data_IF_650460145100
#
_entry.id   IF_650460145100
#
_cell.length_a   1.000
_cell.length_b   1.000
_cell.length_c   1.000
_cell.angle_alpha   90.00
_cell.angle_beta   90.00
_cell.angle_gamma   90.00
#
_symmetry.space_group_name_H-M   'P 1'
#
loop_
_entity.id
_entity.type
_entity.pdbx_description
1 polymer ?
#
# COMPACT_ATOMS: atom_id res chain seq x y z
N UNK A 1 -15.69 16.64 -15.15
CA UNK A 1 -14.16 16.88 -15.36
C UNK A 1 -14.25 17.77 -13.78
N UNK A 2 -14.97 18.80 -13.38
CA UNK A 2 -14.63 19.19 -11.68
C UNK A 2 -14.70 18.23 -10.86
N UNK A 3 -15.67 17.55 -10.84
CA UNK A 3 -15.74 16.79 -9.71
C UNK A 3 -14.54 15.64 -9.42
N UNK A 4 -13.91 15.39 -10.79
CA UNK A 4 -13.03 14.48 -10.67
C UNK A 4 -11.63 15.04 -9.96
N UNK A 5 -11.27 16.41 -10.27
CA UNK A 5 -10.29 17.24 -10.00
C UNK A 5 -10.84 17.73 -8.49
N UNK A 6 -11.96 17.77 -7.86
CA UNK A 6 -12.74 17.96 -6.74
C UNK A 6 -11.92 16.77 -5.81
N UNK A 7 -12.47 15.73 -6.18
CA UNK A 7 -11.35 14.11 -5.38
C UNK A 7 -9.94 14.15 -5.48
N UNK A 8 -9.35 14.28 -6.47
CA UNK A 8 -7.82 14.25 -6.16
C UNK A 8 -7.44 15.54 -5.40
N UNK A 9 -8.23 16.94 -5.65
CA UNK A 9 -7.51 17.89 -4.62
C UNK A 9 -7.97 17.52 -2.77
N UNK A 10 -8.85 16.85 -2.72
CA UNK A 10 -9.53 16.28 -1.54
C UNK A 10 -8.73 15.25 -0.61
N UNK A 11 -8.08 14.32 -1.58
CA UNK A 11 -7.18 13.18 -1.40
C UNK A 11 -5.71 13.71 -1.23
N UNK A 12 -5.26 15.02 -2.22
CA UNK A 12 -4.21 15.62 -1.99
C UNK A 12 -3.94 16.00 -0.41
N UNK A 13 -4.94 16.73 -0.19
CA UNK A 13 -4.97 17.24 1.22
C UNK A 13 -5.43 16.32 2.69
N UNK A 14 -5.72 15.05 2.29
CA UNK A 14 -5.39 13.64 3.01
C UNK A 14 -4.51 13.32 3.53
N UNK A 15 -3.65 13.15 2.32
CA UNK A 15 -2.14 12.63 2.04
C UNK A 15 -1.03 13.57 2.80
N UNK A 16 -1.09 15.05 3.01
CA UNK A 16 -0.78 15.73 3.31
C UNK A 16 -0.84 16.29 4.95
N UNK A 17 -2.17 15.61 5.09
CA UNK A 17 -2.78 15.85 6.51
C UNK A 17 -1.82 14.25 7.33
N UNK A 18 -1.93 13.25 6.48
CA UNK A 18 -1.20 11.90 6.99
C UNK A 18 -0.07 11.96 7.34
N UNK A 19 0.79 12.82 6.18
CA UNK A 19 2.00 13.46 6.34
C UNK A 19 2.28 13.91 8.08
N UNK A 20 1.72 15.28 8.25
CA UNK A 20 1.56 15.89 9.05
C UNK A 20 1.38 14.54 10.65
N UNK A 21 0.69 13.87 10.37
CA UNK A 21 0.14 13.00 11.73
C UNK A 21 0.98 12.18 11.69
N UNK A 22 2.08 11.95 10.81
CA UNK A 22 3.29 10.71 11.39
C UNK A 22 4.71 11.30 11.54
N UNK A 23 4.44 12.55 11.04
CA UNK A 23 5.97 13.91 12.09
C UNK A 23 5.34 13.84 13.22
N UNK A 24 4.16 14.10 13.69
CA UNK A 24 3.71 14.15 14.81
C UNK A 24 3.77 12.85 15.78
N UNK A 25 3.86 11.92 15.09
CA UNK A 25 3.97 10.18 15.92
C UNK A 25 5.28 10.23 16.14
N UNK A 26 6.04 10.52 15.28
CA UNK A 26 7.42 10.32 15.33
C UNK A 26 8.39 11.15 16.30
N UNK A 27 7.51 12.57 16.51
CA UNK A 27 8.30 13.30 17.32
C UNK A 27 7.65 12.60 18.89
N UNK A 28 6.43 12.30 19.14
CA UNK A 28 5.96 11.87 20.69
C UNK A 28 7.27 10.26 20.74
N UNK A 29 7.55 9.45 19.52
CA UNK A 29 8.16 8.58 19.70
C UNK A 29 9.59 8.93 19.93
N UNK A 30 10.09 9.95 19.76
CA UNK A 30 11.53 10.77 20.14
C UNK A 30 11.15 10.69 21.66
N UNK A 31 10.25 11.52 22.26
CA UNK A 31 10.01 12.16 23.67
C UNK A 31 10.41 10.96 24.39
N UNK A 32 9.12 10.12 23.99
CA UNK A 32 9.25 8.64 24.92
C UNK A 32 10.76 7.94 25.11
N UNK A 33 11.20 7.75 23.99
CA UNK A 33 12.84 7.50 24.09
C UNK A 33 13.69 8.51 24.92
N UNK A 34 13.95 9.45 24.62
CA UNK A 34 14.38 10.39 25.79
C UNK A 34 13.89 10.76 26.71
N UNK A 35 13.00 10.40 27.39
CA UNK A 35 12.82 10.35 28.89
C UNK A 35 12.84 8.85 29.48
N UNK A 36 12.74 7.42 29.07
CA UNK A 36 13.17 6.58 29.22
C UNK A 36 14.86 6.84 29.31
N UNK A 37 15.45 7.30 28.63
CA UNK A 37 17.10 7.81 28.66
C UNK A 37 17.28 8.29 29.93
N UNK A 38 16.75 9.52 29.93
CA UNK A 38 17.24 10.67 30.93
C UNK A 38 16.33 9.63 32.77
N UNK A 39 15.64 9.06 32.61
CA UNK A 39 15.27 8.38 33.77
C UNK A 39 16.19 6.70 33.75
N UNK A 40 16.46 6.64 33.42
CA UNK A 40 18.27 5.42 33.48
C UNK A 40 17.15 4.25 33.33
N UNK A 41 16.33 4.52 32.45
CA UNK A 41 15.25 2.83 32.26
C UNK A 41 15.40 2.15 31.39
N UNK A 42 17.05 1.95 31.48
CA UNK A 42 17.79 0.99 29.98
C UNK A 42 17.13 -0.41 29.63
N UNK A 43 16.64 -0.75 30.55
CA UNK A 43 15.64 -1.89 29.97
C UNK A 43 14.92 -2.27 28.56
N UNK A 44 13.95 -1.26 30.02
CA UNK A 44 12.91 -0.72 28.96
C UNK A 44 13.36 0.33 27.67
N UNK A 45 14.15 0.99 27.75
CA UNK A 45 14.64 1.19 26.84
C UNK A 45 14.92 0.21 25.28
N UNK A 46 16.01 -0.73 25.89
CA UNK A 46 16.33 -1.93 25.02
C UNK A 46 14.99 -2.30 24.36
N UNK A 47 13.86 -2.57 25.63
CA UNK A 47 13.08 -3.60 24.97
C UNK A 47 12.21 -2.81 23.74
N UNK A 48 11.94 -1.36 23.47
CA UNK A 48 11.03 -0.84 22.89
C UNK A 48 11.98 -0.45 21.67
N UNK A 49 13.50 -0.42 21.86
CA UNK A 49 14.49 -0.36 20.28
C UNK A 49 14.44 -1.43 19.60
N UNK A 50 14.55 -3.05 20.24
CA UNK A 50 14.45 -4.26 19.76
C UNK A 50 12.89 -4.79 19.01
N UNK A 51 11.94 -3.95 19.55
CA UNK A 51 10.43 -4.54 19.08
C UNK A 51 10.59 -3.61 17.98
N UNK A 52 10.05 -4.36 17.09
CA UNK A 52 9.16 -4.20 15.66
C UNK A 52 7.95 -4.42 15.73
N UNK A 53 7.03 -4.05 16.95
CA UNK A 53 5.61 -4.02 16.92
C UNK A 53 4.72 -2.88 16.70
N UNK A 54 5.33 -1.63 16.87
CA UNK A 54 5.05 -0.42 16.64
C UNK A 54 5.11 -0.36 14.68
N UNK A 55 6.05 -0.73 14.10
CA UNK A 55 6.11 -0.54 13.07
C UNK A 55 5.52 -1.55 12.48
N UNK A 56 5.31 -2.62 12.67
CA UNK A 56 3.56 -3.41 12.31
C UNK A 56 2.65 -2.97 12.52
N UNK A 57 1.91 -2.66 13.39
CA UNK A 57 1.18 -1.82 13.95
C UNK A 57 0.83 -0.53 12.98
N UNK A 58 1.76 0.05 12.82
CA UNK A 58 1.45 1.36 11.89
C UNK A 58 1.99 1.24 10.58
N UNK A 59 2.06 0.06 9.87
CA UNK A 59 1.92 -0.87 8.65
C UNK A 59 0.94 -1.33 8.10
N UNK A 60 0.18 -1.61 9.29
CA UNK A 60 -1.10 -2.34 9.20
C UNK A 60 -2.08 -1.15 8.87
N UNK A 61 -2.13 0.21 9.19
CA UNK A 61 -3.04 1.21 9.44
C UNK A 61 -2.94 1.87 8.14
N UNK A 62 -1.60 1.72 7.51
CA UNK A 62 -1.24 2.92 6.17
C UNK A 62 -1.50 1.56 5.22
N UNK A 63 -1.66 0.26 4.84
CA UNK A 63 -2.39 -0.80 4.32
C UNK A 63 -3.52 -0.47 4.35
N UNK A 64 -4.39 -0.10 5.44
CA UNK A 64 -6.39 -0.06 5.61
C UNK A 64 -6.53 1.03 5.28
N UNK A 65 -6.06 2.53 4.83
CA UNK A 65 -5.46 3.45 4.33
C UNK A 65 -5.37 3.64 3.15
N UNK A 66 -4.40 2.79 2.84
CA UNK A 66 -4.23 2.97 1.48
C UNK A 66 -5.53 1.92 0.76
N UNK A 67 -6.11 0.79 0.98
CA UNK A 67 -6.89 0.48 0.39
C UNK A 67 -8.31 1.72 0.29
N UNK A 68 -8.69 1.86 1.29
CA UNK A 68 -9.70 2.50 1.29
C UNK A 68 -9.08 3.40 0.80
N UNK A 69 -8.80 4.04 0.22
CA UNK A 69 -8.51 5.48 -0.26
C UNK A 69 -8.79 4.90 -2.06
N UNK A 70 -7.27 3.56 -2.50
CA UNK A 70 -7.20 3.12 -3.36
C UNK A 70 -8.87 2.77 -3.94
N UNK A 71 -10.00 2.24 -3.14
CA UNK A 71 -11.00 1.44 -3.99
C UNK A 71 -11.99 2.56 -3.93
N UNK A 72 -11.73 3.47 -3.30
CA UNK A 72 -12.41 4.61 -3.17
C UNK A 72 -12.64 5.29 -4.69
N UNK A 73 -11.35 5.65 -4.79
CA UNK A 73 -10.73 6.05 -6.04
C UNK A 73 -10.99 5.22 -7.49
N UNK A 74 -10.60 4.30 -7.20
CA UNK A 74 -10.78 3.10 -8.12
C UNK A 74 -12.22 1.76 -7.57
N UNK A 75 -13.60 1.99 -7.39
CA UNK A 75 -14.71 0.92 -6.93
C UNK A 75 -14.54 -0.16 -8.10
N UNK A 76 -14.02 -0.16 -9.14
CA UNK A 76 -14.21 -1.18 -10.01
C UNK A 76 -13.03 -2.36 -10.04
N UNK A 77 -11.85 -1.61 -9.40
CA UNK A 77 -10.63 -2.29 -9.48
C UNK A 77 -10.47 -3.66 -9.28
N UNK A 78 -10.82 -4.32 -8.30
CA UNK A 78 -10.88 -5.94 -8.27
C UNK A 78 -11.49 -6.31 -8.93
N UNK A 79 -12.86 -5.99 -9.40
CA UNK A 79 -13.68 -6.84 -10.33
C UNK A 79 -13.12 -6.51 -12.02
N UNK A 80 -12.59 -5.80 -12.40
CA UNK A 80 -11.74 -5.51 -13.75
C UNK A 80 -10.34 -5.92 -13.23
N UNK A 81 -10.07 -6.33 -12.53
CA UNK A 81 -8.56 -6.63 -12.32
C UNK A 81 -8.93 -8.58 -12.53
N UNK A 82 -9.39 -8.65 -11.87
CA UNK A 82 -9.75 -10.21 -12.18
C UNK A 82 -10.60 -10.92 -13.54
N UNK A 83 -11.01 -9.43 -14.12
CA UNK A 83 -11.63 -10.14 -15.39
C UNK A 83 -10.47 -10.57 -16.53
N UNK A 84 -9.28 -10.08 -15.83
CA UNK A 84 -8.07 -10.72 -16.07
C UNK A 84 -7.38 -11.71 -15.92
N UNK A 85 -7.75 -12.31 -15.03
CA UNK A 85 -7.33 -13.57 -14.25
C UNK A 85 -8.24 -15.16 -14.78
N UNK A 86 -7.29 -16.09 -14.78
CA UNK A 86 -8.25 -17.69 -14.95
C UNK A 86 -9.06 -17.25 -13.72
N UNK A 87 -10.49 -17.84 -13.83
CA UNK A 87 -11.48 -17.87 -13.59
C UNK A 87 -11.15 -18.54 -11.72
N UNK A 88 -10.86 -19.38 -11.97
CA UNK A 88 -9.95 -20.16 -10.61
C UNK A 88 -9.03 -19.52 -9.90
N UNK A 89 -8.53 -18.55 -10.24
CA UNK A 89 -7.21 -17.83 -9.79
C UNK A 89 -7.82 -16.15 -9.31
N UNK A 90 -9.05 -15.98 -9.19
CA UNK A 90 -9.30 -14.58 -8.82
C UNK A 90 -9.63 -14.06 -7.17
N UNK A 91 -9.38 -13.13 -7.21
CA UNK A 91 -9.07 -12.29 -5.67
C UNK A 91 -10.20 -12.36 -5.20
N UNK A 92 -10.96 -12.53 -4.15
CA UNK A 92 -11.97 -12.38 -3.44
C UNK A 92 -12.00 -12.10 -1.97
N UNK A 93 -11.36 -10.53 -1.79
CA UNK A 93 -10.71 -10.15 -0.54
C UNK A 93 -12.18 -9.42 0.13
N UNK A 94 -11.80 -9.53 1.80
CA UNK A 94 -12.92 -8.82 2.58
C UNK A 94 -13.28 -7.37 1.74
N UNK A 95 -14.71 -7.14 1.92
CA UNK A 95 -15.14 -5.77 1.32
C UNK A 95 -14.11 -4.36 2.16
N UNK A 96 -13.38 -3.52 1.03
CA UNK A 96 -12.62 -2.50 1.46
C UNK A 96 -11.23 -3.10 1.56
N UNK A 97 -10.69 -3.82 1.53
CA UNK A 97 -9.38 -4.70 1.68
C UNK A 97 -8.81 -4.82 0.70
N UNK A 98 -7.48 -5.81 0.25
CA UNK A 98 -6.72 -5.60 -0.65
C UNK A 98 -5.82 -6.92 -0.10
N UNK A 99 -5.51 -7.61 -1.12
CA UNK A 99 -4.59 -8.08 -0.71
C UNK A 99 -3.05 -7.98 -1.13
N UNK A 100 -1.90 -8.71 -0.61
CA UNK A 100 -0.48 -7.85 -1.09
C UNK A 100 -0.36 -7.79 -2.39
N UNK A 101 -0.72 -8.75 -3.20
CA UNK A 101 -0.68 -8.79 -4.27
C UNK A 101 -1.52 -7.22 -5.24
N UNK A 102 -2.84 -7.43 -5.03
CA UNK A 102 -3.81 -6.44 -5.26
C UNK A 102 -3.22 -4.63 -5.07
N UNK A 103 -2.24 -5.03 -3.78
CA UNK A 103 -1.52 -3.28 -3.53
C UNK A 103 -0.75 -3.48 -4.37
N UNK A 104 0.00 -3.93 -5.12
CA UNK A 104 1.25 -4.30 -5.85
C UNK A 104 0.47 -3.70 -7.48
N UNK A 105 -0.47 -4.40 -7.89
CA UNK A 105 -0.63 -3.25 -8.86
C UNK A 105 -2.24 -2.40 -8.80
N UNK A 106 -2.74 -2.07 -7.58
CA UNK A 106 -2.60 -0.91 -7.33
C UNK A 106 -1.41 0.28 -7.67
N UNK A 107 -0.33 -0.05 -7.13
CA UNK A 107 0.55 1.21 -7.56
C UNK A 107 0.88 1.25 -8.66
N UNK A 108 1.11 -0.09 -9.34
CA UNK A 108 1.06 -0.13 -11.31
C UNK A 108 0.12 0.62 -12.03
N UNK A 109 -1.19 -0.08 -11.61
CA UNK A 109 -1.93 1.64 -11.97
C UNK A 109 -2.16 2.59 -11.93
N UNK A 110 -1.59 2.98 -10.69
CA UNK A 110 -1.25 4.44 -10.31
C UNK A 110 0.34 4.80 -10.98
N UNK A 111 0.93 3.93 -12.24
CA UNK A 111 2.09 4.53 -12.70
C UNK A 111 3.41 3.94 -11.84
N UNK A 112 3.20 3.68 -10.78
CA UNK A 112 4.61 2.96 -10.22
C UNK A 112 4.69 1.86 -10.57
N UNK A 113 5.60 1.95 -11.38
CA UNK A 113 5.96 0.05 -12.20
C UNK A 113 7.26 0.09 -11.34
N UNK A 114 7.96 0.62 -11.06
CA UNK A 114 9.30 0.25 -10.51
C UNK A 114 9.43 -0.95 -9.17
N UNK A 115 10.17 -2.16 -9.60
CA UNK A 115 9.68 -2.73 -8.18
C UNK A 115 10.62 -2.51 -6.86
N UNK A 116 11.23 -1.78 -7.25
CA UNK A 116 12.23 -1.01 -5.99
C UNK A 116 11.53 -0.13 -5.03
N UNK A 117 10.22 0.86 -5.84
CA UNK A 117 9.67 1.62 -5.47
C UNK A 117 8.83 1.34 -5.17
N UNK A 118 8.06 0.32 -5.51
CA UNK A 118 6.87 -0.57 -4.91
C UNK A 118 7.59 -1.21 -3.99
N UNK A 119 8.57 -2.15 -3.57
CA UNK A 119 8.67 -2.88 -2.60
C UNK A 119 9.47 -1.42 -1.50
N UNK A 120 10.08 -0.66 -1.25
CA UNK A 120 10.32 1.11 -0.46
C UNK A 120 8.58 1.01 -0.28
N UNK A 121 7.74 1.16 -0.63
CA UNK A 121 6.65 2.06 -0.79
C UNK A 121 5.74 0.92 0.40
N UNK A 122 5.71 -0.30 0.03
CA UNK A 122 4.91 -1.37 0.56
C UNK A 122 5.67 -2.33 1.82
N UNK A 123 7.14 -1.93 2.25
CA UNK A 123 8.13 -2.50 2.74
C UNK A 123 8.00 -3.84 2.75
N UNK A 124 8.29 -4.12 1.78
CA UNK A 124 8.52 -5.61 0.88
C UNK A 124 9.95 -5.36 0.31
N UNK A 125 10.77 -6.62 0.11
CA UNK A 125 12.01 -7.03 -0.36
C UNK A 125 11.61 -6.61 -2.16
N UNK A 126 12.58 -6.08 -2.51
CA UNK A 126 12.53 -6.21 -4.32
C UNK A 126 12.27 -7.45 -4.35
N UNK A 127 12.91 -8.29 -4.16
CA UNK A 127 12.54 -9.68 -4.72
C UNK A 127 11.21 -10.50 -4.59
N UNK A 128 10.48 -9.85 -3.50
CA UNK A 128 9.24 -10.38 -2.92
C UNK A 128 8.08 -9.96 -4.18
N UNK A 129 8.65 -8.55 -4.40
CA UNK A 129 7.75 -7.76 -5.36
C UNK A 129 8.00 -8.25 -6.62
N UNK A 130 8.84 -8.80 -7.30
CA UNK A 130 9.59 -9.84 -8.45
C UNK A 130 8.45 -10.82 -8.25
N UNK A 131 8.22 -11.57 -7.28
CA UNK A 131 7.76 -12.55 -7.30
C UNK A 131 6.71 -13.29 -7.16
N UNK A 132 5.65 -11.91 -6.91
CA UNK A 132 4.59 -12.02 -7.17
C UNK A 132 3.94 -11.00 -7.82
N UNK A 133 4.51 -10.55 -8.65
CA UNK A 133 4.25 -9.43 -10.01
C UNK A 133 4.68 -11.15 -10.81
N UNK A 134 5.55 -11.94 -10.83
CA UNK A 134 5.54 -12.95 -12.03
C UNK A 134 4.53 -14.18 -11.32
N UNK A 135 4.15 -14.39 -10.23
CA UNK A 135 3.04 -15.36 -10.23
C UNK A 135 1.27 -14.84 -10.09
N UNK A 136 1.35 -13.24 -10.57
CA UNK A 136 0.00 -12.62 -10.78
C UNK A 136 -0.11 -12.93 -12.03
N UNK A 137 0.93 -12.55 -12.95
CA UNK A 137 0.71 -12.89 -14.38
C UNK A 137 0.90 -14.15 -14.88
N UNK A 138 1.63 -14.90 -13.80
CA UNK A 138 1.14 -16.57 -14.77
C UNK A 138 -0.18 -16.85 -14.76
N UNK A 139 -1.19 -15.81 -13.76
CA UNK A 139 -2.58 -16.43 -13.37
C UNK A 139 -3.67 -15.77 -14.75
N UNK A 140 -2.51 -14.82 -15.72
CA UNK A 140 -3.75 -13.99 -16.37
C UNK A 140 -4.01 -14.78 -17.52
N UNK A 141 -5.42 -14.57 -18.27
CA UNK A 141 -6.07 -15.18 -19.19
C UNK A 141 -5.57 -14.19 -20.74
N UNK A 142 -4.67 -13.25 -20.70
CA UNK A 142 -4.29 -12.27 -21.72
C UNK A 142 -2.69 -12.48 -21.09
N UNK A 143 -2.16 -12.37 -23.09
CA UNK A 143 -0.58 -12.05 -22.82
C UNK A 143 0.36 -11.49 -21.61
N UNK A 144 0.78 -12.50 -21.14
CA UNK A 144 1.76 -11.95 -20.31
C UNK A 144 2.70 -10.44 -20.57
N UNK A 145 2.47 -10.27 -22.06
CA UNK A 145 3.81 -9.12 -22.25
C UNK A 145 2.69 -8.09 -21.95
N UNK A 146 1.22 -7.93 -22.35
CA UNK A 146 0.20 -6.92 -22.05
C UNK A 146 -0.23 -6.29 -21.06
N UNK A 147 -0.22 -7.77 -20.16
CA UNK A 147 -1.16 -7.71 -18.63
C UNK A 147 -0.66 -6.31 -17.73
N UNK A 148 0.28 -5.83 -17.35
CA UNK A 148 0.49 -4.75 -16.97
C UNK A 148 0.27 -3.94 -17.61
N UNK A 149 -0.05 -3.61 -18.58
CA UNK A 149 -0.37 -2.63 -19.76
C UNK A 149 -1.92 -2.34 -19.70
N UNK A 150 -2.53 -3.59 -19.87
CA UNK A 150 -3.93 -3.69 -19.18
C UNK A 150 -4.11 -3.32 -18.20
N UNK A 151 -3.44 -3.66 -17.03
CA UNK A 151 -3.89 -3.34 -15.74
C UNK A 151 -3.80 -1.66 -15.58
N UNK A 152 -2.75 -0.90 -15.97
CA UNK A 152 -2.97 0.38 -16.19
C UNK A 152 -4.35 1.23 -16.78
N UNK A 153 -4.94 0.24 -17.49
CA UNK A 153 -5.90 1.15 -18.33
C UNK A 153 -7.52 0.70 -17.57
N UNK A 154 -7.27 -0.21 -16.54
CA UNK A 154 -8.19 -0.26 -15.51
C UNK A 154 -8.82 1.38 -15.04
N UNK A 155 -10.45 1.42 -15.67
CA UNK A 155 -11.15 2.50 -14.91
C UNK A 155 -10.54 4.12 -15.75
N UNK A 156 -9.97 3.72 -16.97
CA UNK A 156 -9.90 4.67 -18.20
C UNK A 156 -11.04 4.81 -18.57
N UNK A 157 -11.76 5.87 -19.07
CA UNK A 157 -12.61 5.83 -19.97
C UNK A 157 -12.48 6.73 -21.14
#
# INVERSE_FOLDING_TARGET
LNESNEVKEAYIGEFFNLCSVYISKLEKYQKMLTKKAKDRNWDELNKVLRSTEMIEQELKKFYKLFDDIFLHLFPHFITEFNALLAEDERFAPKPHEMTPELRIFALIRLGITDSSKIATFLHYSTNTIYNYRTRVRNKAIVPREIFEEMVMKIGKR
#
